data_IF_174358004524
#
_entry.id   IF_174358004524
#
_cell.length_a   1.000
_cell.length_b   1.000
_cell.length_c   1.000
_cell.angle_alpha   90.00
_cell.angle_beta   90.00
_cell.angle_gamma   90.00
#
_symmetry.space_group_name_H-M   'P 1'
#
loop_
_entity.id
_entity.type
_entity.pdbx_description
1 polymer ?
#
# COMPACT_ATOMS: atom_id res chain seq x y z
N UNK A 1 -9.65 2.01 -8.43
CA UNK A 1 -9.29 1.80 -7.32
C UNK A 1 -7.90 1.78 -7.71
N UNK A 2 -6.57 1.72 -6.97
CA UNK A 2 -5.51 1.59 -7.96
C UNK A 2 -5.38 -0.05 -7.32
N UNK A 3 -4.09 -0.57 -8.19
CA UNK A 3 -4.01 -1.95 -8.28
C UNK A 3 -2.47 -1.93 -7.12
N UNK A 4 -2.94 -2.72 -6.15
CA UNK A 4 -1.69 -2.35 -5.00
C UNK A 4 -0.92 -3.87 -5.05
N UNK A 5 0.69 -3.77 -5.46
CA UNK A 5 1.14 -5.59 -5.40
C UNK A 5 1.77 -5.59 -3.80
N UNK A 6 1.84 -6.76 -3.57
CA UNK A 6 2.09 -6.57 -1.72
C UNK A 6 3.43 -7.20 -2.00
N UNK A 7 4.28 -7.34 -1.15
CA UNK A 7 5.26 -8.00 -0.04
C UNK A 7 5.26 -9.44 -0.07
N UNK A 8 5.93 -10.59 -0.63
CA UNK A 8 5.45 -11.98 -0.28
C UNK A 8 5.55 -12.15 1.27
N UNK A 9 6.89 -11.57 2.12
CA UNK A 9 7.00 -11.25 2.90
C UNK A 9 7.56 -10.38 3.60
N UNK A 10 6.37 -9.18 3.89
CA UNK A 10 6.75 -7.96 4.31
C UNK A 10 7.53 -7.79 6.08
N UNK A 11 8.13 -7.43 6.28
CA UNK A 11 9.31 -7.23 7.80
C UNK A 11 8.40 -6.60 8.93
N UNK A 12 7.25 -6.67 9.23
CA UNK A 12 6.29 -6.55 10.06
C UNK A 12 6.47 -6.53 11.60
N UNK A 13 6.69 -5.75 12.23
CA UNK A 13 6.63 -5.89 13.80
C UNK A 13 5.77 -5.34 14.47
N UNK A 14 5.24 -5.73 15.81
CA UNK A 14 4.28 -5.29 16.84
C UNK A 14 4.17 -3.65 16.83
N UNK A 15 5.15 -3.19 17.45
CA UNK A 15 5.45 -1.50 16.57
C UNK A 15 4.95 -0.69 15.34
N UNK A 16 4.95 -1.80 14.82
CA UNK A 16 4.14 -1.19 13.29
C UNK A 16 2.80 -1.17 13.06
N UNK A 17 2.73 -1.91 13.76
CA UNK A 17 0.86 -2.57 14.55
C UNK A 17 0.90 -1.28 15.14
N UNK A 18 1.17 -1.02 16.42
CA UNK A 18 1.19 -0.02 17.24
C UNK A 18 1.71 1.54 16.77
N UNK A 19 1.91 1.65 15.58
CA UNK A 19 2.07 3.17 14.38
C UNK A 19 0.80 3.37 14.42
N UNK A 20 0.24 2.37 13.45
CA UNK A 20 -1.05 2.22 13.10
C UNK A 20 -2.44 2.92 14.04
N UNK A 21 -2.35 2.12 14.96
CA UNK A 21 -3.33 1.82 16.10
C UNK A 21 -3.56 3.67 16.24
N UNK A 22 -2.11 3.74 16.92
CA UNK A 22 -2.28 4.94 17.52
C UNK A 22 -2.19 6.48 16.45
N UNK A 23 -2.11 6.18 15.30
CA UNK A 23 -2.63 6.89 14.11
C UNK A 23 -4.19 7.04 14.10
N UNK A 24 -4.67 5.66 13.94
CA UNK A 24 -6.11 5.86 13.81
C UNK A 24 -7.05 6.55 15.31
N UNK A 25 -6.54 5.55 16.27
CA UNK A 25 -7.06 6.28 17.66
C UNK A 25 -6.76 8.15 17.87
N UNK A 26 -5.67 8.68 17.37
CA UNK A 26 -5.61 9.78 17.52
C UNK A 26 -6.36 10.93 16.19
N UNK A 27 -6.37 10.17 14.86
CA UNK A 27 -7.23 10.67 14.10
C UNK A 27 -8.80 10.66 14.53
N UNK A 28 -9.48 9.47 14.86
CA UNK A 28 -10.44 9.06 15.72
C UNK A 28 -11.29 10.28 16.97
N UNK A 29 -9.64 10.92 17.98
CA UNK A 29 -10.61 11.65 19.19
C UNK A 29 -9.89 13.34 18.25
N UNK A 30 -8.96 13.39 17.60
CA UNK A 30 -8.55 14.45 17.51
C UNK A 30 -8.50 15.55 16.33
N UNK A 31 -8.52 14.90 15.30
CA UNK A 31 -9.27 15.44 13.61
C UNK A 31 -10.82 16.14 14.04
N UNK A 32 -10.96 17.11 13.09
CA UNK A 32 -12.17 17.50 13.10
C UNK A 32 -12.26 17.92 11.49
N UNK A 33 -13.56 17.72 10.76
CA UNK A 33 -13.15 18.04 9.31
C UNK A 33 -14.72 18.71 9.03
N UNK A 34 -15.28 18.95 9.91
CA UNK A 34 -16.86 19.50 9.71
C UNK A 34 -16.82 20.86 10.75
N UNK A 35 -17.31 22.22 9.97
CA UNK A 35 -16.53 23.45 10.57
C UNK A 35 -17.86 24.14 10.52
N UNK A 36 -18.82 24.80 11.22
CA UNK A 36 -19.89 25.80 11.10
C UNK A 36 -19.62 27.30 10.95
N UNK A 37 -20.17 27.84 10.64
CA UNK A 37 -19.92 29.30 10.22
C UNK A 37 -20.15 30.28 11.98
N UNK A 38 -20.52 29.71 13.05
CA UNK A 38 -20.28 29.74 14.31
C UNK A 38 -19.25 29.74 15.56
N UNK A 39 -18.00 28.92 14.44
CA UNK A 39 -16.58 28.22 14.95
C UNK A 39 -16.99 27.30 15.50
N UNK A 40 -17.85 26.37 15.52
CA UNK A 40 -17.77 24.71 16.44
C UNK A 40 -17.72 24.32 14.91
N UNK A 41 -16.51 23.23 15.49
CA UNK A 41 -16.47 21.84 14.85
C UNK A 41 -16.62 20.75 15.40
N UNK A 42 -16.95 19.91 14.34
CA UNK A 42 -17.40 18.87 14.70
C UNK A 42 -16.68 17.09 13.79
N UNK A 43 -16.50 16.33 14.04
CA UNK A 43 -16.37 15.27 13.33
C UNK A 43 -17.28 14.63 12.71
N UNK A 44 -17.22 14.19 11.36
CA UNK A 44 -18.29 13.29 10.57
C UNK A 44 -18.06 12.24 10.87
N UNK A 45 -18.94 11.82 10.82
CA UNK A 45 -19.30 9.87 10.56
C UNK A 45 -18.49 9.34 10.14
N UNK A 46 -18.24 10.01 8.79
CA UNK A 46 -17.48 9.27 7.55
C UNK A 46 -15.46 9.42 8.34
N UNK A 47 -15.06 10.44 9.02
CA UNK A 47 -13.60 10.21 9.73
C UNK A 47 -13.89 9.05 10.90
N UNK A 48 -14.57 9.12 11.66
CA UNK A 48 -15.15 8.63 12.57
C UNK A 48 -15.09 6.81 12.46
N UNK A 49 -15.91 6.54 11.42
CA UNK A 49 -15.88 4.86 11.03
C UNK A 49 -14.53 4.81 10.01
N UNK A 50 -13.75 5.43 9.45
CA UNK A 50 -12.78 5.46 8.99
C UNK A 50 -11.73 4.97 10.15
N UNK A 51 -11.85 5.53 10.56
CA UNK A 51 -10.72 5.42 12.02
C UNK A 51 -11.39 4.16 12.78
N UNK A 52 -12.12 4.06 13.25
CA UNK A 52 -12.65 2.34 13.80
C UNK A 52 -12.51 1.25 12.77
N UNK A 53 -12.81 1.54 11.30
CA UNK A 53 -12.57 0.48 10.72
C UNK A 53 -11.19 -0.19 10.84
N UNK A 54 -10.18 1.01 10.27
CA UNK A 54 -8.99 0.21 10.60
C UNK A 54 -8.24 -0.12 12.21
N UNK A 55 -8.71 0.19 12.95
CA UNK A 55 -8.80 0.13 14.55
C UNK A 55 -9.15 -1.53 14.65
N UNK A 56 -10.15 -1.78 14.20
CA UNK A 56 -11.29 -3.46 14.20
C UNK A 56 -10.03 -4.22 13.38
N UNK A 57 -9.35 -4.23 12.03
CA UNK A 57 -8.54 -4.74 11.22
C UNK A 57 -7.40 -4.97 11.56
N UNK A 58 -6.85 -4.51 12.47
CA UNK A 58 -5.35 -4.59 13.36
C UNK A 58 -5.29 -5.94 13.64
N UNK A 59 -4.30 -6.58 13.46
CA UNK A 59 -3.46 -7.49 14.09
C UNK A 59 -2.97 -7.87 15.44
N UNK A 60 -2.71 -7.69 16.34
CA UNK A 60 -2.28 -7.20 17.73
C UNK A 60 -1.71 -8.90 18.18
N UNK A 61 -1.57 -10.25 17.87
CA UNK A 61 -0.77 -10.86 17.71
C UNK A 61 0.93 -10.89 17.58
N UNK A 62 1.61 -11.69 18.76
CA UNK A 62 3.05 -11.55 18.52
C UNK A 62 3.61 -11.70 17.41
N UNK A 63 3.21 -12.46 16.57
CA UNK A 63 3.76 -12.11 14.87
C UNK A 63 2.43 -11.58 14.34
N UNK A 64 2.25 -10.06 14.21
CA UNK A 64 1.28 -9.39 13.84
C UNK A 64 1.43 -9.58 12.06
N UNK A 65 0.36 -9.82 11.17
CA UNK A 65 0.28 -9.39 9.58
C UNK A 65 -0.96 -8.84 9.18
N UNK A 66 -0.76 -7.75 8.23
CA UNK A 66 -1.65 -7.05 8.10
C UNK A 66 -2.73 -7.71 6.53
N UNK A 67 -3.46 -7.70 6.75
CA UNK A 67 -4.40 -8.30 5.76
C UNK A 67 -4.73 -7.59 4.39
N UNK A 68 -5.03 -7.48 3.49
CA UNK A 68 -4.72 -6.79 2.26
C UNK A 68 -6.13 -5.95 2.39
N UNK A 69 -7.38 -6.37 3.26
CA UNK A 69 -8.44 -5.06 3.90
C UNK A 69 -7.82 -4.26 4.53
N UNK A 70 -7.06 -4.91 5.56
CA UNK A 70 -6.54 -3.90 6.38
C UNK A 70 -5.29 -2.66 5.86
N UNK A 71 -4.92 -3.19 4.93
CA UNK A 71 -4.10 -2.45 4.29
C UNK A 71 -4.67 -1.51 3.62
N UNK A 72 -5.85 -1.94 3.07
CA UNK A 72 -6.97 -0.85 2.29
C UNK A 72 -7.42 0.34 3.29
N UNK A 73 -8.25 -0.24 4.22
CA UNK A 73 -8.96 0.53 4.80
C UNK A 73 -7.47 2.15 5.59
N UNK A 74 -6.56 1.19 5.55
CA UNK A 74 -4.84 2.34 6.54
C UNK A 74 -5.26 3.18 5.19
N UNK A 75 -4.66 3.09 3.83
CA UNK A 75 -5.09 3.71 2.94
C UNK A 75 -5.90 4.79 2.40
N UNK A 76 -7.25 4.24 2.39
CA UNK A 76 -8.18 4.98 2.71
C UNK A 76 -8.39 5.84 4.12
N UNK A 77 -8.28 5.61 5.11
CA UNK A 77 -7.93 6.51 6.47
C UNK A 77 -6.99 7.84 6.36
N UNK A 78 -6.03 7.26 5.43
CA UNK A 78 -4.78 8.59 5.27
C UNK A 78 -5.12 9.33 4.35
N UNK A 79 -6.14 9.12 3.35
CA UNK A 79 -6.54 10.00 2.19
C UNK A 79 -7.49 10.68 2.63
N UNK A 80 -8.38 10.37 3.24
CA UNK A 80 -9.07 10.76 4.11
C UNK A 80 -8.91 12.25 5.09
N UNK A 81 -7.75 11.50 5.75
CA UNK A 81 -6.86 12.62 6.72
C UNK A 81 -6.27 13.67 5.91
N UNK A 82 -5.20 13.19 4.95
CA UNK A 82 -4.97 14.53 4.20
C UNK A 82 -5.70 15.12 3.35
N UNK A 83 -6.48 15.41 3.01
CA UNK A 83 -7.86 15.94 2.82
C UNK A 83 -8.40 16.70 3.69
N UNK A 84 -8.92 16.20 4.83
CA UNK A 84 -10.32 16.61 5.02
C UNK A 84 -10.07 16.78 7.03
N UNK A 85 -9.03 16.03 7.60
CA UNK A 85 -8.57 16.21 8.70
C UNK A 85 -7.97 17.45 9.31
N UNK A 86 -8.36 17.95 10.39
CA UNK A 86 -7.90 19.30 10.85
C UNK A 86 -7.90 18.88 12.48
N UNK A 87 -6.35 19.36 12.78
CA UNK A 87 -6.49 18.64 14.37
C UNK A 87 -5.61 20.16 15.19
N UNK A 88 -5.30 21.14 13.96
CA UNK A 88 -4.27 22.61 15.24
C UNK A 88 -5.35 23.47 14.23
N UNK A 89 -5.90 24.28 15.10
CA UNK A 89 -6.59 25.82 14.90
C UNK A 89 -5.99 27.05 15.54
N UNK A 90 -5.56 27.50 14.47
CA UNK A 90 -4.93 28.84 15.00
C UNK A 90 -5.89 30.24 14.96
N UNK A 91 -5.17 31.88 15.38
CA UNK A 91 -6.18 32.88 15.49
C UNK A 91 -6.69 33.26 13.89
N UNK A 92 -7.97 33.45 13.93
CA UNK A 92 -8.33 33.92 12.50
C UNK A 92 -8.93 33.23 11.56
N UNK A 93 -8.78 31.91 12.65
CA UNK A 93 -9.69 30.74 11.49
C UNK A 93 -8.94 29.37 11.03
N UNK A 94 -7.16 29.98 10.98
CA UNK A 94 -6.59 29.11 9.90
C UNK A 94 -6.73 27.57 10.67
N UNK A 95 -6.97 26.93 9.57
CA UNK A 95 -6.97 25.50 10.33
C UNK A 95 -5.36 24.84 9.79
N UNK A 96 -5.33 23.83 10.61
CA UNK A 96 -3.55 23.08 9.87
C UNK A 96 -3.75 21.58 10.80
N UNK A 97 -2.39 21.10 9.97
CA UNK A 97 -2.37 19.74 10.58
C UNK A 97 -1.39 19.98 11.91
N UNK A 98 -1.13 19.56 13.20
CA UNK A 98 0.09 19.68 14.05
C UNK A 98 0.84 19.00 13.49
N UNK A 99 2.43 18.83 13.79
CA UNK A 99 3.26 18.19 13.53
C UNK A 99 3.60 17.11 13.86
N UNK A 100 2.18 16.65 15.26
CA UNK A 100 2.33 15.39 15.64
C UNK A 100 1.88 14.44 14.41
N UNK A 101 0.30 14.88 14.13
CA UNK A 101 -0.35 14.00 12.95
C UNK A 101 0.41 13.79 12.26
N UNK A 102 1.50 14.85 11.62
CA UNK A 102 2.00 14.96 10.27
C UNK A 102 3.52 13.82 10.65
N UNK A 103 3.78 13.60 11.78
CA UNK A 103 4.45 12.42 11.91
C UNK A 103 4.13 11.19 12.05
N UNK A 104 2.71 11.01 12.89
CA UNK A 104 1.89 9.64 12.99
C UNK A 104 1.98 9.31 11.67
N UNK A 105 0.77 10.43 10.74
CA UNK A 105 0.88 10.21 9.22
C UNK A 105 2.52 9.25 8.29
N UNK A 106 3.58 9.71 8.33
CA UNK A 106 4.73 9.78 8.34
C UNK A 106 5.38 7.79 8.81
N UNK A 107 5.00 7.61 10.03
CA UNK A 107 5.50 6.22 10.41
C UNK A 107 4.51 5.36 9.77
N UNK A 108 3.21 5.66 9.44
CA UNK A 108 1.86 4.72 8.66
C UNK A 108 2.67 4.69 7.78
N UNK A 109 3.38 5.72 6.78
CA UNK A 109 3.70 5.54 5.73
C UNK A 109 4.92 4.51 5.25
N UNK A 110 5.91 4.56 6.38
CA UNK A 110 7.03 3.71 6.40
C UNK A 110 6.72 2.37 6.66
N UNK A 111 5.21 2.38 7.03
CA UNK A 111 5.08 0.58 7.72
C UNK A 111 4.04 0.04 6.55
N UNK A 112 3.48 1.21 5.72
CA UNK A 112 3.19 0.76 4.08
C UNK A 112 4.23 0.32 3.13
N UNK A 113 5.60 1.12 3.11
CA UNK A 113 6.14 0.57 2.45
C UNK A 113 6.90 -0.31 2.38
N UNK A 114 6.77 -0.91 3.82
CA UNK A 114 7.42 -2.68 3.70
C UNK A 114 6.86 -3.41 3.54
N UNK A 115 5.01 -3.63 3.15
CA UNK A 115 4.07 -4.18 3.08
C UNK A 115 3.52 -4.12 1.74
N UNK A 116 3.89 -2.96 1.11
CA UNK A 116 3.53 -2.63 -0.93
C UNK A 116 5.02 -2.50 -1.23
N UNK A 117 5.26 -3.48 -2.53
CA UNK A 117 5.66 -2.84 -3.82
C UNK A 117 5.98 -1.45 -4.41
N UNK A 118 4.39 -1.39 -5.23
CA UNK A 118 3.87 -0.67 -5.94
C UNK A 118 2.42 -0.70 -5.77
N UNK A 119 1.92 1.19 -6.07
CA UNK A 119 0.91 1.25 -6.08
C UNK A 119 0.73 1.33 -7.40
N UNK A 120 -0.17 0.53 -8.31
CA UNK A 120 -0.71 1.12 -9.70
C UNK A 120 -1.92 2.35 -9.79
N UNK A 121 -1.85 3.50 -10.48
CA UNK A 121 -3.36 4.24 -11.14
C UNK A 121 -3.81 2.72 -11.63
N UNK A 122 -5.20 2.78 -12.11
CA UNK A 122 -5.84 2.21 -13.07
C UNK A 122 -5.35 2.35 -14.39
N UNK A 123 -4.63 3.41 -14.68
CA UNK A 123 -4.14 3.63 -16.29
C UNK A 123 -3.16 2.82 -16.35
N UNK A 124 -2.17 2.90 -15.60
CA UNK A 124 -0.97 2.06 -15.14
C UNK A 124 -1.39 0.86 -15.25
N UNK A 125 -1.97 0.38 -14.36
CA UNK A 125 -2.59 -1.11 -14.17
C UNK A 125 -3.44 -1.61 -15.81
N UNK A 126 -3.87 -1.01 -16.19
CA UNK A 126 -4.07 -1.08 -17.74
C UNK A 126 -3.16 -1.25 -18.58
N UNK A 127 -2.48 -0.95 -18.85
CA UNK A 127 -0.99 -0.74 -19.63
C UNK A 127 -0.53 -1.77 -19.17
N UNK A 128 0.04 -2.13 -17.40
CA UNK A 128 0.61 -3.70 -17.10
C UNK A 128 -0.36 -4.88 -17.95
N UNK A 129 -1.59 -5.36 -17.32
CA UNK A 129 -2.35 -5.97 -18.12
C UNK A 129 -1.99 -6.04 -19.47
N UNK A 130 -2.06 -4.96 -20.28
CA UNK A 130 -1.64 -5.05 -21.62
C UNK A 130 -0.50 -5.54 -21.96
N UNK A 131 0.67 -5.12 -21.50
CA UNK A 131 1.68 -6.06 -21.60
C UNK A 131 2.44 -7.00 -21.72
N UNK A 132 1.82 -7.51 -20.20
CA UNK A 132 1.79 -9.12 -20.04
C UNK A 132 1.04 -10.15 -20.89
N UNK A 133 -0.25 -9.57 -20.68
CA UNK A 133 -0.74 -10.18 -22.49
C UNK A 133 0.38 -10.16 -23.59
N UNK A 134 0.68 -9.06 -23.96
CA UNK A 134 2.27 -9.11 -25.31
C UNK A 134 2.83 -10.51 -24.80
N UNK A 135 3.73 -10.03 -23.64
CA UNK A 135 4.77 -11.18 -23.28
C UNK A 135 3.97 -12.72 -23.68
N UNK A 136 3.08 -12.95 -22.84
CA UNK A 136 2.68 -14.17 -22.54
C UNK A 136 2.33 -15.05 -24.21
N UNK A 137 1.93 -13.86 -24.96
CA UNK A 137 1.14 -14.58 -26.25
C UNK A 137 2.94 -15.04 -27.11
N UNK A 138 4.35 -13.89 -26.84
CA UNK A 138 5.57 -14.69 -27.28
C UNK A 138 6.06 -15.84 -26.79
N UNK A 139 5.60 -16.62 -26.04
CA UNK A 139 5.69 -17.48 -25.00
C UNK A 139 5.20 -18.38 -25.69
N UNK A 140 4.01 -18.96 -26.14
CA UNK A 140 3.09 -19.69 -26.44
C UNK A 140 3.55 -20.04 -28.27
N UNK A 141 4.80 -18.96 -28.79
CA UNK A 141 4.74 -19.15 -29.90
C UNK A 141 6.47 -19.98 -30.19
N UNK A 142 7.36 -20.40 -28.97
CA UNK A 142 8.10 -21.16 -29.16
C UNK A 142 7.66 -22.60 -29.11
N UNK A 143 6.86 -22.78 -28.78
CA UNK A 143 6.30 -24.58 -28.45
C UNK A 143 5.58 -24.95 -29.68
N UNK A 144 6.29 -24.79 -30.82
CA UNK A 144 5.31 -24.73 -32.03
C UNK A 144 6.45 -25.43 -33.27
N UNK A 145 7.65 -25.33 -33.06
CA UNK A 145 8.76 -25.42 -34.09
C UNK A 145 9.08 -26.61 -33.87
N UNK A 146 9.74 -27.62 -34.65
CA UNK A 146 10.52 -28.35 -34.45
C UNK A 146 11.76 -28.26 -33.86
N UNK A 147 12.53 -29.12 -33.12
CA UNK A 147 13.73 -28.95 -32.63
C UNK A 147 14.52 -30.37 -33.36
N UNK A 148 15.06 -29.22 -34.72
CA UNK A 148 16.02 -30.69 -35.80
C UNK A 148 17.11 -30.67 -34.73
N UNK A 149 17.48 -32.14 -34.01
CA UNK A 149 18.43 -32.36 -33.40
C UNK A 149 19.97 -32.65 -34.37
N UNK A 150 20.76 -31.45 -34.16
CA UNK A 150 21.95 -31.41 -34.94
C UNK A 150 22.88 -32.53 -33.91
N UNK A 151 23.48 -33.30 -34.24
CA UNK A 151 23.79 -34.29 -33.23
C UNK A 151 24.87 -34.00 -33.68
N UNK A 152 26.15 -33.52 -32.58
CA UNK A 152 27.56 -33.33 -32.82
C UNK A 152 28.26 -34.76 -33.09
N UNK A 153 28.14 -34.95 -33.95
CA UNK A 153 28.89 -36.28 -34.78
C UNK A 153 30.75 -36.07 -34.20
N UNK A 154 31.11 -36.58 -32.47
CA UNK A 154 32.06 -36.90 -32.65
C UNK A 154 33.10 -38.10 -33.56
N UNK A 155 34.06 -37.70 -34.18
CA UNK A 155 34.83 -38.63 -35.37
C UNK A 155 36.28 -38.25 -34.94
N UNK A 156 36.98 -39.35 -33.97
CA UNK A 156 37.97 -39.25 -33.49
C UNK A 156 39.48 -39.58 -34.17
N UNK A 157 40.73 -38.79 -34.14
CA UNK A 157 41.91 -39.57 -34.73
C UNK A 157 42.81 -39.48 -33.30
N UNK A 158 43.17 -40.74 -33.07
CA UNK A 158 44.41 -40.86 -32.14
C UNK A 158 45.75 -41.62 -33.11
N UNK A 159 47.05 -40.59 -33.23
CA UNK A 159 47.86 -41.24 -33.06
C UNK A 159 49.30 -40.38 -32.77
N UNK A 160 50.46 -40.15 -32.17
CA UNK A 160 51.32 -40.03 -32.37
C UNK A 160 52.68 -41.12 -33.46
N UNK A 161 53.49 -41.09 -33.89
CA UNK A 161 54.78 -39.94 -32.87
C UNK A 161 55.00 -38.70 -32.75
#
# INVERSE_FOLDING_TARGET
MPTIQYRNQPDVSSQDVMKVAVFAEYVGNHCYDVFDDDGLRSRSETLSLRAQEVSDALDFADEPRFSQDAVQKIIDLRSVVADMCFDRFGKRGFMGKSMDLIHMDQDVADVLDKIIVVQLSPEEAEEAEADWDHESKFNQTVNGGKSSVIRSENIGFRARP
#
